data_IF_836685712340
#
_entry.id   IF_836685712340
#
_cell.length_a   1.000
_cell.length_b   1.000
_cell.length_c   1.000
_cell.angle_alpha   90.00
_cell.angle_beta   90.00
_cell.angle_gamma   90.00
#
_symmetry.space_group_name_H-M   'P 1'
#
loop_
_entity.id
_entity.type
_entity.pdbx_description
1 polymer ?
#
# COMPACT_ATOMS: atom_id res chain seq x y z
N UNK A 1 11.56 13.48 21.35
CA UNK A 1 10.83 12.19 21.27
C UNK A 1 10.55 11.82 22.61
N UNK A 2 9.66 10.87 23.08
CA UNK A 2 9.51 10.12 24.22
C UNK A 2 10.51 9.04 24.53
N UNK A 3 11.26 9.32 24.90
CA UNK A 3 13.02 8.31 25.63
C UNK A 3 12.29 7.28 26.31
N UNK A 4 11.22 6.25 25.69
CA UNK A 4 10.90 5.31 26.60
C UNK A 4 11.59 4.20 25.99
N UNK A 5 11.25 2.49 26.85
CA UNK A 5 11.34 1.81 25.57
C UNK A 5 10.17 1.05 24.61
N UNK A 6 9.30 1.77 23.74
CA UNK A 6 8.22 2.08 23.57
C UNK A 6 8.89 1.30 22.26
N UNK A 7 8.12 -0.08 22.04
CA UNK A 7 7.46 -0.92 20.68
C UNK A 7 6.83 -0.09 19.79
N UNK A 8 7.51 0.08 18.39
CA UNK A 8 6.73 0.95 17.34
C UNK A 8 5.41 0.56 16.30
N UNK A 9 5.28 -0.73 17.15
CA UNK A 9 4.22 -1.57 17.44
C UNK A 9 2.74 -0.91 17.18
N UNK A 10 2.02 -0.50 16.06
CA UNK A 10 0.57 0.66 16.25
C UNK A 10 -0.21 -0.47 16.92
N UNK A 11 -0.43 -1.47 16.67
CA UNK A 11 -1.73 -2.57 16.71
C UNK A 11 -2.12 -2.69 18.66
N UNK A 12 -1.08 -2.83 19.49
CA UNK A 12 -0.72 -2.95 20.62
C UNK A 12 -1.71 -1.38 21.61
N UNK A 13 -1.01 -0.58 21.63
CA UNK A 13 -1.79 0.57 21.90
C UNK A 13 -2.84 1.13 21.75
N UNK A 14 -3.07 0.87 20.23
CA UNK A 14 -4.53 1.16 19.89
C UNK A 14 -5.80 0.00 20.01
N UNK A 15 -5.49 -1.06 20.14
CA UNK A 15 -6.02 -2.05 20.67
C UNK A 15 -6.44 -1.83 22.53
N UNK A 16 -5.28 -1.94 23.22
CA UNK A 16 -5.14 -1.38 24.86
C UNK A 16 -6.34 -0.49 24.86
N UNK A 17 -6.17 0.35 24.53
CA UNK A 17 -6.77 2.00 24.67
C UNK A 17 -8.22 1.72 25.38
N UNK A 18 -8.86 0.63 25.17
CA UNK A 18 -10.22 0.14 25.30
C UNK A 18 -10.43 -0.30 26.94
N UNK A 19 -9.41 -0.22 28.00
CA UNK A 19 -9.26 -0.18 29.07
C UNK A 19 -9.46 1.31 29.43
N UNK A 20 -8.96 2.75 28.21
CA UNK A 20 -9.34 3.77 29.32
C UNK A 20 -10.50 4.47 29.10
N UNK A 21 -11.58 3.51 28.67
CA UNK A 21 -13.10 3.58 28.30
C UNK A 21 -13.65 4.58 27.44
N UNK A 22 -12.62 5.77 26.97
CA UNK A 22 -13.06 6.10 26.18
C UNK A 22 -12.90 5.98 24.65
N UNK A 23 -12.40 5.12 24.79
CA UNK A 23 -11.92 4.39 23.38
C UNK A 23 -12.69 3.25 23.27
N UNK A 24 -13.37 3.02 21.51
CA UNK A 24 -14.26 1.76 21.52
C UNK A 24 -13.97 1.26 19.99
N UNK A 25 -14.16 -0.01 19.86
CA UNK A 25 -13.65 -0.75 18.82
C UNK A 25 -14.55 -1.34 18.26
N UNK A 26 -15.31 -1.17 16.73
CA UNK A 26 -16.64 -1.06 15.99
C UNK A 26 -15.10 -2.81 14.95
N UNK A 27 -15.67 -4.04 15.80
CA UNK A 27 -15.51 -4.93 15.00
C UNK A 27 -16.17 -5.07 13.24
N UNK A 28 -15.74 -5.73 12.22
CA UNK A 28 -16.54 -6.33 10.96
C UNK A 28 -17.03 -7.18 11.06
N UNK A 29 -18.19 -7.09 10.21
CA UNK A 29 -18.96 -8.56 10.40
C UNK A 29 -18.80 -9.38 9.92
N UNK A 30 -18.92 -10.50 11.08
CA UNK A 30 -18.59 -11.47 10.96
C UNK A 30 -17.55 -11.94 12.37
N UNK A 31 -16.90 -11.06 12.57
CA UNK A 31 -15.88 -10.31 13.78
C UNK A 31 -15.88 -10.17 14.96
N UNK A 32 -17.05 -10.22 15.51
CA UNK A 32 -17.98 -9.91 16.72
C UNK A 32 -16.97 -10.39 18.01
N UNK A 33 -17.21 -11.36 17.90
CA UNK A 33 -16.71 -12.11 18.72
C UNK A 33 -14.85 -12.36 19.00
N UNK A 34 -14.38 -11.69 17.84
CA UNK A 34 -12.78 -11.48 17.70
C UNK A 34 -12.17 -10.30 18.57
N UNK A 35 -12.65 -9.55 19.18
CA UNK A 35 -12.47 -8.71 20.23
C UNK A 35 -12.43 -8.97 21.37
N UNK A 36 -13.36 -10.17 21.67
CA UNK A 36 -13.08 -10.76 23.30
C UNK A 36 -11.39 -12.12 23.17
N UNK A 37 -10.92 -11.79 22.20
CA UNK A 37 -9.85 -12.94 22.58
C UNK A 37 -8.64 -12.28 22.02
N UNK A 38 -7.99 -11.61 23.81
CA UNK A 38 -7.40 -10.66 23.93
C UNK A 38 -5.57 -10.94 23.29
N UNK A 39 -5.45 -12.70 23.19
CA UNK A 39 -4.16 -13.10 22.55
C UNK A 39 -4.17 -12.48 21.22
N UNK A 40 -5.41 -12.24 20.22
CA UNK A 40 -5.29 -12.24 18.82
C UNK A 40 -4.78 -10.64 18.29
N UNK A 41 -4.99 -9.36 18.88
CA UNK A 41 -4.79 -8.09 18.55
C UNK A 41 -2.97 -8.24 19.10
N UNK A 42 -1.93 -8.96 18.68
CA UNK A 42 -1.01 -8.27 18.79
C UNK A 42 -0.26 -8.28 17.62
N UNK A 43 -1.19 -8.05 16.28
CA UNK A 43 -0.40 -7.32 15.31
C UNK A 43 -1.17 -6.53 14.17
N UNK A 44 -0.97 -5.51 13.33
CA UNK A 44 -1.23 -4.77 12.57
C UNK A 44 -2.49 -5.58 11.78
N UNK A 45 -2.11 -6.58 11.04
CA UNK A 45 -2.79 -7.35 9.95
C UNK A 45 -3.78 -7.97 10.69
N UNK A 46 -4.01 -8.17 12.12
CA UNK A 46 -4.87 -8.85 12.66
C UNK A 46 -5.87 -7.64 12.85
N UNK A 47 -5.40 -6.70 13.78
CA UNK A 47 -5.97 -5.30 13.68
C UNK A 47 -7.22 -4.96 12.96
N UNK A 48 -6.30 -5.02 11.52
CA UNK A 48 -6.90 -4.48 10.46
C UNK A 48 -7.79 -5.58 9.64
N UNK A 49 -7.47 -6.79 10.01
CA UNK A 49 -8.63 -7.82 9.30
C UNK A 49 -9.81 -7.98 10.37
N UNK A 50 -10.18 -7.25 11.91
CA UNK A 50 -11.01 -7.63 12.71
C UNK A 50 -11.86 -6.44 13.00
N UNK A 51 -11.17 -5.37 13.23
CA UNK A 51 -12.05 -3.98 13.60
C UNK A 51 -11.95 -3.11 12.14
N UNK A 52 -13.51 -2.73 11.97
CA UNK A 52 -13.86 -1.61 10.66
C UNK A 52 -13.28 -0.22 11.44
N UNK A 53 -13.66 0.05 12.64
CA UNK A 53 -12.93 1.58 12.71
C UNK A 53 -12.95 1.55 14.27
N UNK A 54 -12.11 2.66 14.88
CA UNK A 54 -12.22 2.93 16.51
C UNK A 54 -13.20 4.40 16.18
N UNK A 55 -13.93 4.48 17.56
CA UNK A 55 -14.64 5.68 17.86
C UNK A 55 -14.51 6.04 19.54
N UNK A 56 -14.55 7.00 19.80
CA UNK A 56 -14.22 7.67 21.00
C UNK A 56 -15.57 8.43 21.78
N UNK A 57 -15.96 8.30 22.79
CA UNK A 57 -17.30 9.03 23.06
C UNK A 57 -17.16 10.30 23.22
N UNK A 58 -18.66 10.25 22.40
CA UNK A 58 -19.57 11.16 21.76
C UNK A 58 -18.92 12.83 22.67
N UNK A 59 -19.23 12.99 24.05
CA UNK A 59 -18.59 14.01 24.58
C UNK A 59 -17.37 14.55 24.23
N UNK A 60 -16.55 13.79 24.26
CA UNK A 60 -14.92 13.68 24.02
C UNK A 60 -14.63 14.06 22.45
N UNK A 61 -15.65 13.20 21.93
CA UNK A 61 -15.46 13.69 20.16
C UNK A 61 -15.89 15.21 20.03
N UNK A 62 -17.02 15.50 20.37
CA UNK A 62 -17.61 17.08 20.28
C UNK A 62 -16.58 17.70 20.57
N UNK A 63 -15.89 17.91 21.67
CA UNK A 63 -14.62 18.33 22.11
C UNK A 63 -13.92 18.49 21.57
N UNK A 64 -13.28 17.57 20.70
CA UNK A 64 -12.54 17.55 20.13
C UNK A 64 -12.07 18.20 18.13
N UNK A 65 -13.48 18.08 18.03
CA UNK A 65 -13.97 19.05 16.68
C UNK A 65 -14.06 20.16 17.01
N UNK A 66 -14.53 20.83 18.32
CA UNK A 66 -14.19 22.05 18.47
C UNK A 66 -13.10 22.90 18.19
N UNK A 67 -13.07 24.11 17.64
CA UNK A 67 -11.69 24.47 17.20
C UNK A 67 -10.71 24.73 18.43
N UNK A 68 -11.73 25.24 19.40
CA UNK A 68 -11.20 25.86 20.63
C UNK A 68 -10.74 25.37 21.89
N UNK A 69 -11.90 24.20 22.01
CA UNK A 69 -11.78 23.02 23.11
C UNK A 69 -10.47 22.00 22.56
N UNK A 70 -9.85 21.89 21.02
CA UNK A 70 -8.98 21.19 20.15
C UNK A 70 -7.61 21.64 20.52
N UNK A 71 -7.50 23.53 20.27
CA UNK A 71 -6.84 23.93 20.48
C UNK A 71 -5.84 24.05 22.50
N UNK A 72 -7.00 23.44 23.59
CA UNK A 72 -6.64 23.52 24.40
C UNK A 72 -6.07 22.10 24.60
N UNK A 73 -6.91 20.98 24.06
CA UNK A 73 -6.51 19.60 24.92
C UNK A 73 -5.27 19.31 23.92
N UNK A 74 -4.92 20.24 22.69
CA UNK A 74 -3.45 19.73 21.96
C UNK A 74 -2.41 20.40 22.77
N UNK A 75 -2.61 21.35 23.41
CA UNK A 75 -1.60 22.11 24.16
C UNK A 75 -1.21 21.51 25.46
N UNK A 76 -2.26 21.19 25.92
CA UNK A 76 -2.32 20.19 27.16
C UNK A 76 -1.21 18.20 26.71
N UNK A 77 -1.74 18.37 25.92
CA UNK A 77 -1.39 16.71 25.49
C UNK A 77 0.66 17.44 25.65
N UNK A 78 0.68 18.30 24.36
CA UNK A 78 2.38 18.58 24.13
C UNK A 78 2.93 18.65 25.87
N UNK A 79 2.43 19.64 26.72
CA UNK A 79 2.96 19.96 27.62
C UNK A 79 3.30 18.69 28.32
N UNK A 80 2.33 17.97 28.46
CA UNK A 80 1.97 16.93 29.77
C UNK A 80 3.45 15.86 29.06
N UNK A 81 3.34 15.41 27.82
CA UNK A 81 3.43 14.36 27.15
C UNK A 81 5.14 14.36 26.51
N UNK A 82 5.05 15.66 25.73
CA UNK A 82 6.39 16.31 24.60
C UNK A 82 6.52 17.71 25.09
N UNK A 83 7.37 17.88 26.13
CA UNK A 83 7.56 19.23 26.44
C UNK A 83 8.53 19.61 26.24
N UNK A 84 9.95 18.97 25.85
CA UNK A 84 10.83 19.03 25.21
C UNK A 84 10.29 19.53 23.85
N UNK A 85 9.50 18.79 22.75
CA UNK A 85 9.60 18.45 21.72
C UNK A 85 7.92 19.18 21.03
N UNK A 86 7.38 20.08 22.29
CA UNK A 86 6.55 20.43 22.09
C UNK A 86 6.52 22.02 20.60
N UNK A 87 7.70 22.31 20.85
CA UNK A 87 7.94 23.55 19.83
C UNK A 87 7.76 23.15 18.54
N UNK A 88 8.24 21.93 17.93
CA UNK A 88 8.03 21.33 16.59
C UNK A 88 7.19 20.55 16.11
N UNK A 89 6.26 20.88 17.01
CA UNK A 89 4.66 19.88 16.79
C UNK A 89 4.09 21.24 15.53
N UNK A 90 4.26 21.16 14.36
CA UNK A 90 3.20 21.79 13.33
C UNK A 90 2.06 20.66 13.31
N UNK A 91 1.11 21.39 12.68
CA UNK A 91 -0.41 20.62 12.33
C UNK A 91 0.04 19.31 11.62
N UNK A 92 -0.81 17.98 12.25
CA UNK A 92 -0.72 16.73 12.05
C UNK A 92 -0.95 16.51 10.42
N UNK A 93 -2.03 17.34 10.60
CA UNK A 93 -2.31 16.91 8.52
C UNK A 93 -1.05 17.33 7.93
N UNK A 94 -0.53 18.51 8.14
CA UNK A 94 1.00 18.47 6.93
C UNK A 94 1.80 18.08 7.29
N UNK A 95 2.10 17.03 8.29
CA UNK A 95 2.93 16.10 8.53
C UNK A 95 2.31 14.67 8.23
N UNK A 96 1.76 14.56 7.77
CA UNK A 96 1.07 13.13 6.83
C UNK A 96 1.19 13.77 5.60
N UNK A 97 0.57 14.66 5.38
CA UNK A 97 1.19 14.99 3.74
C UNK A 97 2.69 14.69 3.23
N UNK A 98 3.44 15.79 4.47
CA UNK A 98 5.01 15.93 4.19
C UNK A 98 4.88 13.75 4.04
N UNK A 99 4.80 13.34 4.93
CA UNK A 99 5.44 11.87 5.09
C UNK A 99 4.92 11.13 3.82
N UNK A 100 3.52 11.07 2.98
CA UNK A 100 2.98 10.38 2.08
C UNK A 100 3.73 11.27 0.83
N UNK A 101 4.39 12.65 0.86
CA UNK A 101 5.07 13.44 -0.09
C UNK A 101 6.30 12.41 -0.14
N UNK A 102 7.10 12.60 0.84
CA UNK A 102 8.64 11.76 1.62
C UNK A 102 8.20 10.37 0.71
N UNK A 103 7.45 9.67 0.66
CA UNK A 103 7.48 8.43 0.10
C UNK A 103 7.02 8.24 -1.25
N UNK A 104 6.57 9.07 -1.17
CA UNK A 104 6.08 9.01 -2.93
C UNK A 104 7.48 9.68 -4.28
N UNK A 105 8.24 10.31 -3.33
CA UNK A 105 9.62 10.98 -3.70
C UNK A 105 10.46 9.59 -3.98
N UNK A 106 10.12 8.70 -2.82
CA UNK A 106 11.33 7.82 -2.38
C UNK A 106 10.91 6.74 -3.50
N UNK A 107 9.60 6.18 -3.96
CA UNK A 107 8.73 5.70 -4.84
C UNK A 107 9.45 5.35 -6.43
N UNK A 108 9.35 6.92 -6.67
CA UNK A 108 9.33 7.76 -7.35
C UNK A 108 10.77 7.62 -8.41
N UNK A 109 11.76 7.37 -7.09
CA UNK A 109 13.30 8.16 -7.69
C UNK A 109 14.45 7.31 -6.61
N UNK A 110 14.18 6.38 -6.05
CA UNK A 110 14.98 5.50 -4.92
C UNK A 110 15.56 4.38 -6.49
N UNK A 111 16.53 4.28 -5.83
CA UNK A 111 16.99 2.69 -6.81
C UNK A 111 16.25 1.59 -5.75
N UNK A 112 16.64 0.50 -6.93
CA UNK A 112 15.68 -0.93 -6.04
C UNK A 112 16.60 -1.51 -4.43
N UNK A 113 18.08 -1.12 -4.13
CA UNK A 113 18.97 -1.51 -3.44
C UNK A 113 18.42 -0.69 -1.99
N UNK A 114 18.26 0.86 -2.37
CA UNK A 114 18.62 1.76 -1.55
C UNK A 114 16.51 1.66 -0.85
N UNK A 115 15.76 1.24 -1.66
CA UNK A 115 14.79 1.04 -0.86
C UNK A 115 14.06 0.14 0.06
N UNK A 116 15.20 -0.90 -0.61
CA UNK A 116 15.14 -2.56 -0.21
C UNK A 116 15.77 -2.40 1.73
N UNK A 117 16.63 -1.49 1.52
CA UNK A 117 17.74 -1.21 2.81
C UNK A 117 16.53 -0.63 3.97
N UNK A 118 16.31 0.54 3.14
CA UNK A 118 14.79 1.38 4.27
C UNK A 118 13.85 0.07 5.02
N UNK A 119 13.27 -0.31 4.00
CA UNK A 119 11.97 -1.45 4.44
C UNK A 119 12.62 -2.52 5.80
N UNK A 120 13.87 -2.83 5.03
CA UNK A 120 14.56 -3.63 6.28
C UNK A 120 14.92 -3.12 7.46
N UNK A 121 14.92 -1.95 7.47
CA UNK A 121 15.06 -1.01 8.70
C UNK A 121 13.64 -1.01 9.38
N UNK A 122 12.87 -0.36 8.82
CA UNK A 122 11.35 -0.54 8.67
C UNK A 122 10.87 -1.57 9.75
N UNK A 123 11.26 -2.91 8.93
CA UNK A 123 10.78 -4.26 9.59
C UNK A 123 11.49 -4.35 10.96
N UNK A 124 12.68 -4.19 10.84
CA UNK A 124 13.86 -3.95 12.34
C UNK A 124 13.00 -3.26 13.68
N UNK A 125 12.33 -2.03 12.94
CA UNK A 125 11.91 -1.22 13.65
C UNK A 125 10.43 -1.39 14.48
N UNK A 126 9.99 -2.69 13.33
CA UNK A 126 8.29 -2.58 13.66
C UNK A 126 7.76 -1.47 13.25
N UNK A 127 7.97 -0.74 12.70
CA UNK A 127 7.33 0.35 11.86
C UNK A 127 6.16 -0.35 10.83
N UNK A 128 5.19 -0.83 11.51
CA UNK A 128 4.01 -1.50 10.60
C UNK A 128 3.18 -0.73 9.94
N UNK A 129 2.55 0.72 10.41
CA UNK A 129 2.62 1.76 10.29
C UNK A 129 2.50 1.90 8.29
N UNK A 130 4.09 2.67 8.73
CA UNK A 130 5.01 2.83 7.22
C UNK A 130 5.04 2.29 6.48
N UNK A 131 4.91 0.96 6.40
CA UNK A 131 5.35 -0.03 6.09
C UNK A 131 3.80 -0.09 5.12
N UNK A 132 2.76 -0.01 5.25
CA UNK A 132 1.43 -0.21 5.47
C UNK A 132 1.12 1.21 4.41
N UNK A 133 1.61 2.35 4.66
CA UNK A 133 0.92 3.37 3.67
C UNK A 133 2.23 3.44 2.67
N UNK A 134 3.12 2.79 2.88
CA UNK A 134 3.78 2.60 1.68
C UNK A 134 3.59 1.98 0.58
N UNK A 135 2.52 0.84 0.61
CA UNK A 135 1.64 -0.35 0.11
C UNK A 135 0.45 0.47 -0.54
N UNK A 136 -0.02 1.29 0.06
CA UNK A 136 -1.35 2.41 -0.09
C UNK A 136 -0.40 3.30 -1.27
N UNK A 137 0.79 4.21 -1.34
CA UNK A 137 1.13 4.91 -2.12
C UNK A 137 1.66 4.11 -3.88
N UNK A 138 2.07 3.14 -3.64
CA UNK A 138 2.24 1.93 -4.19
C UNK A 138 0.81 1.67 -5.36
N UNK A 139 -0.02 1.39 -4.80
CA UNK A 139 -0.83 0.80 -5.54
C UNK A 139 -1.72 2.54 -6.08
N UNK A 140 -1.61 3.42 -5.56
CA UNK A 140 -1.97 4.87 -6.32
C UNK A 140 -0.88 5.34 -7.26
N UNK A 141 0.46 5.01 -7.02
CA UNK A 141 1.43 6.28 -8.33
C UNK A 141 1.67 5.07 -9.35
N UNK A 142 1.08 3.72 -9.24
CA UNK A 142 1.81 2.82 -10.74
C UNK A 142 0.25 3.53 -11.37
N UNK A 143 -0.67 3.28 -11.31
CA UNK A 143 -2.00 3.44 -12.15
C UNK A 143 -1.50 4.82 -13.04
N UNK A 144 -1.11 5.80 -12.29
CA UNK A 144 -0.83 7.43 -11.98
C UNK A 144 0.20 7.71 -13.38
N UNK A 145 1.26 6.90 -13.10
CA UNK A 145 2.57 6.77 -13.95
C UNK A 145 2.14 6.26 -15.48
N UNK A 146 0.95 5.12 -15.42
CA UNK A 146 0.54 4.48 -17.01
C UNK A 146 -0.71 5.40 -17.09
N UNK A 147 -0.95 6.97 -16.45
CA UNK A 147 -1.92 7.65 -17.14
C UNK A 147 -3.12 6.54 -17.06
N UNK A 148 -3.69 5.54 -16.02
CA UNK A 148 -4.87 5.06 -15.47
C UNK A 148 -5.30 4.14 -16.66
N UNK A 149 -3.64 3.35 -17.36
CA UNK A 149 -4.07 2.62 -18.53
C UNK A 149 -3.20 1.28 -18.30
N UNK A 150 -4.25 -0.20 -18.30
CA UNK A 150 -3.88 -0.98 -18.43
C UNK A 150 -2.28 -0.86 -19.21
N UNK A 151 -1.36 -2.09 -19.52
CA UNK A 151 0.30 -1.47 -20.48
C UNK A 151 0.02 -2.46 -21.55
N UNK A 152 -0.47 -3.39 -20.64
CA UNK A 152 -1.12 -4.41 -22.28
C UNK A 152 -2.33 -4.76 -23.21
N UNK A 153 -3.57 -4.49 -22.38
CA UNK A 153 -4.42 -4.39 -23.06
C UNK A 153 -5.24 -2.65 -23.63
N UNK A 154 -4.19 -1.96 -22.90
CA UNK A 154 -4.77 -0.14 -23.40
C UNK A 154 -5.93 0.00 -22.75
N UNK A 155 -6.68 -0.67 -21.84
CA UNK A 155 -7.96 -0.60 -20.98
C UNK A 155 -7.78 0.81 -20.00
N UNK A 156 -8.51 1.83 -20.18
CA UNK A 156 -8.41 3.10 -19.70
C UNK A 156 -10.26 3.56 -19.35
N UNK A 157 -10.49 3.35 -18.30
CA UNK A 157 -11.74 3.72 -17.79
C UNK A 157 -11.84 5.17 -16.79
N UNK A 158 -12.27 5.83 -17.34
CA UNK A 158 -12.27 7.48 -17.07
C UNK A 158 -13.61 7.58 -16.79
N UNK A 159 -13.37 6.81 -15.01
CA UNK A 159 -15.07 7.38 -14.53
C UNK A 159 -15.23 9.08 -13.73
N UNK A 160 -16.29 9.56 -13.60
CA UNK A 160 -16.40 10.89 -13.38
C UNK A 160 -16.53 10.82 -11.44
N UNK A 161 -16.76 9.41 -11.27
CA UNK A 161 -16.41 9.05 -9.74
C UNK A 161 -14.44 8.04 -9.75
N UNK A 162 -13.73 8.57 -8.67
CA UNK A 162 -13.18 8.12 -8.52
C UNK A 162 -12.03 7.01 -8.63
N UNK A 163 -12.89 6.09 -9.16
CA UNK A 163 -12.73 4.51 -9.51
C UNK A 163 -11.88 3.61 -10.98
N UNK A 164 -10.65 3.76 -10.53
CA UNK A 164 -9.70 3.38 -11.47
C UNK A 164 -10.11 1.58 -11.73
N UNK A 165 -10.04 1.23 -12.76
CA UNK A 165 -10.18 -0.32 -13.23
C UNK A 165 -9.22 -0.91 -13.58
N UNK A 166 -7.76 -0.38 -12.87
CA UNK A 166 -6.18 -0.59 -13.88
C UNK A 166 -6.00 -0.60 -11.82
N UNK A 167 -5.45 -2.01 -11.54
CA UNK A 167 -4.32 -1.94 -10.73
C UNK A 167 -2.98 -1.94 -10.74
N UNK A 168 -2.19 -0.98 -9.66
CA UNK A 168 -0.81 -1.83 -9.26
C UNK A 168 -0.58 -3.10 -9.45
N UNK A 169 0.23 -4.06 -10.37
CA UNK A 169 1.12 -4.79 -10.34
C UNK A 169 2.29 -5.36 -10.02
N UNK A 170 2.88 -5.66 -8.99
CA UNK A 170 4.42 -5.82 -8.57
C UNK A 170 4.83 -6.94 -9.75
N UNK A 171 5.99 -6.81 -10.21
CA UNK A 171 6.57 -7.89 -11.17
C UNK A 171 7.06 -9.08 -10.55
N UNK A 172 7.92 -8.72 -9.66
CA UNK A 172 8.40 -9.37 -8.45
C UNK A 172 7.66 -8.76 -6.90
N UNK A 173 6.91 -10.29 -6.45
CA UNK A 173 6.26 -10.06 -5.42
C UNK A 173 6.80 -9.30 -4.36
N UNK A 174 6.04 -8.01 -3.16
CA UNK A 174 7.37 -7.54 -2.39
C UNK A 174 7.63 -8.08 -1.24
N UNK A 175 6.96 -8.91 -1.02
CA UNK A 175 7.12 -10.49 -0.11
C UNK A 175 8.33 -10.90 -0.34
N UNK A 176 9.15 -10.78 -1.42
CA UNK A 176 10.74 -11.55 -2.20
C UNK A 176 11.21 -10.40 -2.33
N UNK A 177 11.00 -8.99 -2.61
CA UNK A 177 11.72 -8.24 -3.26
C UNK A 177 12.25 -7.16 -2.30
N UNK A 178 10.87 -6.36 -1.33
CA UNK A 178 11.03 -5.99 -0.36
C UNK A 178 11.24 -4.41 -1.34
N UNK A 179 10.36 -4.48 -2.36
CA UNK A 179 10.68 -3.07 -3.41
C UNK A 179 9.26 -2.52 -3.85
N UNK A 180 9.19 -1.67 -3.54
CA UNK A 180 7.94 -0.79 -3.93
C UNK A 180 8.03 0.18 -5.09
N UNK A 181 9.35 0.43 -5.66
CA UNK A 181 9.43 1.60 -6.66
C UNK A 181 9.06 1.01 -7.66
N UNK A 182 8.90 2.45 -8.47
CA UNK A 182 8.45 2.27 -9.84
C UNK A 182 8.97 1.12 -10.79
N UNK A 183 10.10 0.65 -10.74
CA UNK A 183 11.14 -0.01 -11.67
C UNK A 183 10.18 -1.79 -11.22
N UNK A 184 9.65 -1.97 -10.65
CA UNK A 184 9.23 -2.92 -9.83
C UNK A 184 7.19 -3.07 -10.03
N UNK A 185 6.79 -2.29 -10.84
CA UNK A 185 5.39 -1.80 -10.65
C UNK A 185 5.40 -1.72 -12.26
N UNK A 186 4.01 -2.38 -12.55
CA UNK A 186 3.54 -1.89 -14.03
C UNK A 186 1.93 -1.79 -13.85
N UNK A 187 1.31 -1.26 -14.67
CA UNK A 187 -0.56 -1.10 -14.51
C UNK A 187 -1.13 -1.93 -15.42
N UNK A 188 -2.08 -3.21 -14.66
CA UNK A 188 -3.05 -4.19 -15.37
C UNK A 188 -4.42 -3.80 -14.92
N UNK A 189 -5.25 -4.24 -16.28
CA UNK A 189 -6.53 -4.56 -15.61
C UNK A 189 -6.51 -6.21 -15.13
N UNK A 190 -7.75 -6.11 -13.66
CA UNK A 190 -7.97 -7.51 -13.19
C UNK A 190 -7.41 -8.33 -13.61
N UNK A 191 -8.64 -8.98 -14.51
CA UNK A 191 -8.00 -9.76 -15.74
C UNK A 191 -6.82 -10.08 -16.02
N UNK A 192 -5.65 -9.48 -16.23
CA UNK A 192 -4.52 -9.66 -16.64
C UNK A 192 -3.83 -9.48 -15.73
N UNK A 193 -3.92 -8.74 -14.52
CA UNK A 193 -3.48 -8.81 -13.13
C UNK A 193 -3.17 -10.23 -12.54
N UNK A 194 -4.08 -10.95 -12.85
CA UNK A 194 -4.47 -11.94 -12.00
C UNK A 194 -3.51 -13.45 -13.53
N UNK A 195 -3.49 -12.80 -14.59
CA UNK A 195 -3.10 -13.74 -15.21
C UNK A 195 -1.49 -13.93 -14.82
N UNK A 196 -1.06 -13.11 -14.67
CA UNK A 196 0.25 -12.39 -14.60
C UNK A 196 0.95 -13.09 -13.31
N UNK A 197 0.23 -12.47 -12.21
CA UNK A 197 0.19 -13.33 -10.84
C UNK A 197 0.61 -14.50 -10.88
N UNK A 198 -0.31 -15.35 -12.01
CA UNK A 198 -0.53 -16.59 -11.81
C UNK A 198 0.48 -17.48 -13.05
N UNK A 199 1.57 -16.79 -13.60
CA UNK A 199 1.92 -17.08 -14.61
C UNK A 199 1.74 -17.62 -15.87
N UNK A 200 0.36 -17.07 -16.59
CA UNK A 200 -0.70 -17.15 -17.81
C UNK A 200 0.26 -16.40 -18.43
N UNK A 201 0.84 -15.26 -18.19
CA UNK A 201 1.47 -14.34 -18.91
C UNK A 201 2.91 -14.17 -18.61
N UNK A 202 3.73 -13.29 -19.40
CA UNK A 202 4.70 -12.66 -18.57
C UNK A 202 5.28 -11.96 -20.10
N UNK A 203 6.15 -10.74 -19.47
CA UNK A 203 6.77 -10.16 -20.71
C UNK A 203 8.54 -10.27 -21.23
N UNK A 204 8.85 -10.57 -22.32
CA UNK A 204 9.91 -10.48 -22.50
C UNK A 204 11.07 -9.69 -22.43
N UNK A 205 11.98 -9.38 -23.00
CA UNK A 205 13.25 -8.52 -22.91
C UNK A 205 13.39 -7.20 -23.96
N UNK A 206 12.03 -7.71 -24.81
CA UNK A 206 11.75 -6.29 -25.73
C UNK A 206 10.50 -5.92 -25.33
N UNK A 207 10.39 -5.87 -24.28
CA UNK A 207 8.37 -5.26 -23.58
C UNK A 207 7.79 -6.57 -24.42
N UNK A 208 7.77 -6.95 -24.75
CA UNK A 208 6.27 -7.86 -25.66
C UNK A 208 5.68 -9.19 -24.63
N UNK A 209 4.76 -9.28 -24.76
CA UNK A 209 4.06 -10.06 -23.94
C UNK A 209 3.83 -11.27 -24.15
N UNK A 210 4.36 -12.21 -23.60
CA UNK A 210 4.95 -13.83 -23.54
C UNK A 210 3.48 -14.73 -23.23
N UNK A 211 2.98 -15.59 -23.53
CA UNK A 211 1.80 -16.50 -23.51
C UNK A 211 2.09 -17.60 -22.90
N UNK A 212 1.60 -18.59 -22.16
CA UNK A 212 2.37 -19.53 -21.93
C UNK A 212 1.67 -20.35 -22.87
N UNK A 213 2.53 -21.64 -23.22
CA UNK A 213 2.23 -21.98 -24.62
C UNK A 213 1.14 -23.64 -24.33
N UNK A 214 1.12 -24.11 -23.15
CA UNK A 214 0.06 -25.30 -22.62
C UNK A 214 -1.55 -24.43 -21.84
N UNK A 215 -1.45 -23.08 -22.40
CA UNK A 215 -2.76 -22.09 -22.28
C UNK A 215 -3.64 -22.51 -23.41
N UNK A 216 -4.74 -23.00 -23.73
CA UNK A 216 -5.78 -23.24 -24.92
C UNK A 216 -7.25 -21.97 -23.97
N UNK A 217 -7.62 -21.24 -25.04
CA UNK A 217 -8.85 -20.46 -24.72
C UNK A 217 -9.72 -21.20 -26.28
N UNK A 218 -11.14 -21.30 -25.85
CA UNK A 218 -12.15 -21.60 -26.24
C UNK A 218 -12.38 -20.20 -26.95
N UNK A 219 -12.29 -20.51 -28.84
CA UNK A 219 -12.38 -19.36 -29.31
C UNK A 219 -14.12 -18.60 -29.31
N UNK A 220 -14.89 -18.37 -29.07
CA UNK A 220 -16.21 -18.03 -28.11
C UNK A 220 -16.06 -16.77 -27.35
N UNK A 221 -14.87 -16.77 -26.50
CA UNK A 221 -15.03 -15.69 -25.66
C UNK A 221 -14.63 -14.68 -25.74
N UNK A 222 -15.38 -13.59 -26.00
CA UNK A 222 -14.63 -12.08 -26.27
C UNK A 222 -13.55 -11.75 -25.58
N UNK A 223 -13.16 -12.50 -23.94
CA UNK A 223 -11.86 -12.16 -22.94
C UNK A 223 -10.46 -13.15 -23.39
N UNK A 224 -10.20 -12.85 -24.36
CA UNK A 224 -8.76 -13.74 -25.22
C UNK A 224 -7.75 -13.14 -24.56
N UNK A 225 -6.52 -13.95 -23.73
CA UNK A 225 -5.05 -13.72 -23.81
C UNK A 225 -3.82 -13.93 -24.59
N UNK A 226 -4.45 -14.89 -25.32
CA UNK A 226 -3.89 -15.12 -26.42
C UNK A 226 -3.49 -14.28 -27.56
N UNK A 227 -4.60 -12.91 -28.03
CA UNK A 227 -4.19 -11.93 -29.34
C UNK A 227 -3.09 -11.03 -28.50
N UNK A 228 -2.94 -11.24 -26.80
CA UNK A 228 -1.70 -10.28 -26.72
C UNK A 228 -0.26 -10.73 -26.97
N UNK A 229 -0.03 -11.99 -27.11
CA UNK A 229 1.32 -12.51 -27.48
C UNK A 229 1.69 -12.01 -28.48
N UNK A 230 3.01 -11.13 -28.12
CA UNK A 230 3.97 -10.86 -28.91
C UNK A 230 3.64 -9.19 -29.05
N UNK A 231 2.55 -9.09 -28.63
CA UNK A 231 1.89 -7.29 -28.71
C UNK A 231 3.51 -6.35 -27.72
N UNK A 232 3.56 -5.65 -28.35
CA UNK A 232 4.39 -4.51 -26.57
C UNK A 232 4.03 -3.73 -26.22
N UNK A 233 4.01 -3.71 -24.80
CA UNK A 233 3.31 -3.38 -23.77
C UNK A 233 3.79 -1.76 -24.01
N UNK A 234 2.56 -0.95 -23.71
CA UNK A 234 2.67 0.10 -23.66
C UNK A 234 3.96 0.69 -22.45
N UNK A 235 4.77 1.18 -22.03
CA UNK A 235 5.73 1.84 -21.53
C UNK A 235 5.54 3.30 -20.76
N UNK A 236 5.66 3.69 -19.45
CA UNK A 236 5.69 4.91 -18.73
C UNK A 236 6.44 6.35 -20.11
N UNK A 237 5.82 7.50 -20.01
CA UNK A 237 6.17 8.51 -20.31
C UNK A 237 7.92 8.84 -20.16
N UNK A 238 8.10 8.41 -19.10
CA UNK A 238 9.42 8.76 -18.33
C UNK A 238 9.87 7.67 -18.19
N UNK A 239 11.35 7.47 -18.98
CA UNK A 239 12.05 6.53 -19.10
C UNK A 239 12.73 6.21 -17.96
N UNK A 240 12.77 7.07 -16.32
CA UNK A 240 13.27 6.19 -15.23
C UNK A 240 12.33 5.53 -14.56
N UNK A 241 11.31 5.63 -15.14
CA UNK A 241 9.77 4.89 -14.43
C UNK A 241 9.59 3.34 -15.06
N UNK A 242 10.64 3.44 -16.29
CA UNK A 242 10.25 1.61 -16.50
C UNK A 242 10.49 1.09 -16.01
N UNK A 243 9.88 -0.43 -16.35
CA UNK A 243 10.35 -1.64 -15.58
C UNK A 243 11.42 -2.07 -15.79
N UNK A 244 11.90 -2.69 -14.73
CA UNK A 244 13.09 -3.15 -14.94
C UNK A 244 13.50 -4.74 -15.72
N UNK A 245 13.85 -5.08 -16.97
CA UNK A 245 14.36 -6.01 -17.37
C UNK A 245 14.38 -7.39 -16.64
N UNK A 246 14.83 -7.01 -15.49
CA UNK A 246 15.82 -7.92 -14.46
C UNK A 246 14.57 -8.61 -13.55
N UNK A 247 13.90 -7.54 -13.13
CA UNK A 247 11.99 -7.61 -12.64
C UNK A 247 11.35 -9.04 -13.73
N UNK A 248 11.53 -8.93 -14.33
CA UNK A 248 10.83 -9.28 -15.57
C UNK A 248 11.54 -10.82 -15.64
N UNK A 249 12.54 -11.03 -15.52
CA UNK A 249 13.82 -12.12 -15.78
C UNK A 249 13.46 -12.65 -14.83
N UNK A 250 12.68 -12.52 -13.45
CA UNK A 250 12.77 -13.09 -12.56
C UNK A 250 11.28 -13.59 -12.18
N UNK A 251 10.50 -12.72 -12.58
CA UNK A 251 9.15 -13.23 -12.81
C UNK A 251 9.11 -14.37 -14.09
N UNK A 252 9.34 -13.99 -15.41
CA UNK A 252 9.99 -15.63 -16.62
C UNK A 252 10.31 -16.63 -15.53
N UNK A 253 11.30 -16.63 -14.76
CA UNK A 253 12.35 -17.58 -14.11
C UNK A 253 11.11 -18.39 -13.01
N UNK A 254 10.33 -17.54 -12.48
CA UNK A 254 9.79 -18.59 -11.38
C UNK A 254 8.75 -18.86 -11.81
N UNK A 255 7.72 -18.62 -13.33
CA UNK A 255 6.86 -19.01 -13.58
C UNK A 255 7.22 -20.23 -15.11
N UNK A 256 8.75 -20.36 -15.06
CA UNK A 256 8.97 -21.39 -16.18
C UNK A 256 9.14 -21.31 -17.36
N UNK A 257 8.99 -19.18 -17.97
CA UNK A 257 8.87 -19.20 -19.39
C UNK A 257 10.29 -19.38 -20.22
#
# INVERSE_FOLDING_TARGET
MVISKHDCGFALPFYHLISDKFWHLQPKEGFENFLQIKSSMRSFANLNATVDYAFIDEDLFQLAIDPLSNAVLQEHLLEVYFPDTKSHFTNSFENQEKLLGNIEHKLLHDNAEEYRTEIKKLIRQKNEEEIYLRRGVFKREIPKIYNNTCCVSGMKIDSTINISMVDACHIVPFSESYDDTVTNGIALCPNLHRAFDRGLISIDDNYRVIVKSNFSEKSSLNYFIVPFQGKQISLPIDSNSFPSLNNFYHHRKRFNF
#
